data_IF_474608098503
#
_entry.id   IF_474608098503
#
_cell.length_a   1.000
_cell.length_b   1.000
_cell.length_c   1.000
_cell.angle_alpha   90.00
_cell.angle_beta   90.00
_cell.angle_gamma   90.00
#
_symmetry.space_group_name_H-M   'P 1'
#
loop_
_entity.id
_entity.type
_entity.pdbx_description
1 polymer ?
#
# COMPACT_ATOMS: atom_id res chain seq x y z
N UNK A 1 -2.05 19.97 -8.90
CA UNK A 1 -1.68 18.56 -9.89
C UNK A 1 -1.29 17.78 -8.75
N UNK A 2 -0.48 17.59 -8.32
CA UNK A 2 0.19 16.39 -7.14
C UNK A 2 -0.55 16.01 -6.23
N UNK A 3 -1.77 16.37 -5.54
CA UNK A 3 -2.75 16.05 -5.43
C UNK A 3 -3.48 14.88 -6.11
N UNK A 4 -3.92 14.66 -7.37
CA UNK A 4 -4.43 13.38 -8.34
C UNK A 4 -3.46 12.80 -8.06
N UNK A 5 -2.22 12.81 -7.77
CA UNK A 5 -1.19 11.69 -8.23
C UNK A 5 -1.10 10.97 -6.85
N UNK A 6 -1.12 11.58 -5.72
CA UNK A 6 -1.47 11.06 -4.61
C UNK A 6 -2.51 10.18 -4.20
N UNK A 7 -3.71 10.93 -4.95
CA UNK A 7 -4.95 10.01 -5.04
C UNK A 7 -5.13 8.84 -5.58
N UNK A 8 -4.28 8.82 -7.25
CA UNK A 8 -4.08 7.60 -7.68
C UNK A 8 -3.02 6.77 -7.44
N UNK A 9 -2.01 6.88 -6.53
CA UNK A 9 -1.27 6.04 -5.97
C UNK A 9 -1.82 5.16 -4.97
N UNK A 10 -2.83 6.25 -4.30
CA UNK A 10 -3.46 5.64 -3.24
C UNK A 10 -4.36 4.39 -3.80
N UNK A 11 -5.39 4.84 -4.68
CA UNK A 11 -6.41 3.99 -5.24
C UNK A 11 -5.70 2.95 -5.94
N UNK A 12 -4.21 2.86 -6.59
CA UNK A 12 -3.68 1.41 -7.23
C UNK A 12 -3.57 0.01 -6.34
N UNK A 13 -3.31 1.00 -4.66
CA UNK A 13 -2.60 0.28 -3.71
C UNK A 13 -3.66 0.01 -2.69
N UNK A 14 -5.37 0.50 -2.93
CA UNK A 14 -6.58 -0.38 -2.59
C UNK A 14 -7.08 -0.95 -3.75
N UNK A 15 -6.44 -1.35 -5.16
CA UNK A 15 -7.27 -2.55 -6.19
C UNK A 15 -6.19 -3.26 -6.16
N UNK A 16 -5.13 -2.96 -5.56
CA UNK A 16 -4.19 -4.10 -5.57
C UNK A 16 -4.43 -5.20 -4.06
N UNK A 17 -4.67 -4.77 -3.07
CA UNK A 17 -5.39 -4.96 -1.80
C UNK A 17 -6.18 -5.74 -2.32
N UNK A 18 -7.30 -5.31 -3.08
CA UNK A 18 -8.55 -6.19 -3.14
C UNK A 18 -7.94 -7.35 -4.12
N UNK A 19 -7.36 -7.35 -5.47
CA UNK A 19 -7.33 -7.50 -6.51
C UNK A 19 -6.05 -9.37 -6.33
N UNK A 20 -5.17 -8.74 -5.05
CA UNK A 20 -4.39 -9.99 -5.03
C UNK A 20 -3.84 -10.42 -4.30
N UNK A 21 -3.16 -11.47 -3.90
CA UNK A 21 -2.59 -12.35 -2.98
C UNK A 21 -1.53 -11.88 -1.32
N UNK A 22 -1.89 -11.80 -0.90
CA UNK A 22 -1.26 -11.04 0.72
C UNK A 22 0.69 -11.06 -0.45
N UNK A 23 1.28 -11.88 -0.32
CA UNK A 23 2.71 -12.05 -1.11
C UNK A 23 2.42 -10.97 -1.81
N UNK A 24 2.03 -11.26 -3.14
CA UNK A 24 2.07 -10.21 -4.55
C UNK A 24 2.03 -8.70 -3.95
N UNK A 25 1.01 -8.80 -3.77
CA UNK A 25 0.62 -7.15 -2.81
C UNK A 25 1.78 -7.04 -2.25
N UNK A 26 2.29 -6.84 -0.95
CA UNK A 26 3.50 -6.86 -0.94
C UNK A 26 4.62 -6.33 -1.85
N UNK A 27 4.70 -6.83 -3.01
CA UNK A 27 5.76 -6.72 -4.03
C UNK A 27 4.70 -5.02 -4.72
N UNK A 28 3.91 -5.52 -5.33
CA UNK A 28 2.92 -4.29 -5.53
C UNK A 28 3.45 -3.12 -5.16
N UNK A 29 3.10 -3.02 -3.72
CA UNK A 29 2.92 -1.81 -2.62
C UNK A 29 4.87 -0.91 -3.00
N UNK A 30 5.56 -2.23 -2.89
CA UNK A 30 6.44 -1.63 -3.00
C UNK A 30 7.10 -1.10 -3.90
N UNK A 31 6.23 -1.38 -5.27
CA UNK A 31 6.74 -1.35 -7.02
C UNK A 31 6.06 0.22 -7.18
N UNK A 32 4.77 0.56 -6.75
CA UNK A 32 4.12 1.68 -6.59
C UNK A 32 5.12 2.59 -6.11
N UNK A 33 5.29 1.86 -4.49
CA UNK A 33 6.30 3.37 -3.77
C UNK A 33 7.39 3.58 -4.55
N UNK A 34 8.24 2.57 -5.34
CA UNK A 34 9.22 3.08 -5.77
C UNK A 34 9.19 4.52 -7.05
N UNK A 35 7.85 3.80 -7.97
CA UNK A 35 7.98 4.91 -8.84
C UNK A 35 7.03 5.89 -8.42
N UNK A 36 6.47 6.25 -7.03
CA UNK A 36 6.07 7.37 -6.06
C UNK A 36 6.74 7.85 -6.28
N UNK A 37 7.97 7.67 -5.32
CA UNK A 37 9.15 8.40 -5.46
C UNK A 37 9.56 9.57 -6.32
N UNK A 38 9.70 9.39 -7.78
CA UNK A 38 9.93 9.70 -8.76
C UNK A 38 9.38 10.49 -9.38
N UNK A 39 7.89 10.67 -8.55
CA UNK A 39 6.81 11.62 -9.54
C UNK A 39 5.92 12.61 -8.25
N UNK A 40 6.10 12.22 -7.05
CA UNK A 40 5.47 12.85 -5.62
C UNK A 40 6.42 13.54 -5.21
N UNK A 41 6.45 14.80 -4.68
CA UNK A 41 6.87 15.17 -3.43
C UNK A 41 7.26 14.55 -2.28
N UNK A 42 8.63 14.54 -1.60
CA UNK A 42 8.52 13.58 -0.68
C UNK A 42 7.77 13.98 1.00
N UNK A 43 6.48 15.07 0.60
CA UNK A 43 5.78 15.20 1.75
C UNK A 43 4.79 14.05 1.36
N UNK A 44 4.01 13.92 0.10
CA UNK A 44 3.04 12.92 -0.70
C UNK A 44 3.78 11.59 -0.74
N UNK A 45 4.94 11.70 -1.03
CA UNK A 45 5.53 9.86 -0.68
C UNK A 45 5.44 9.60 0.60
N UNK A 46 5.43 10.58 1.55
CA UNK A 46 5.79 9.99 2.75
C UNK A 46 4.05 9.80 3.42
N UNK A 47 3.44 10.50 2.94
CA UNK A 47 1.89 10.29 3.16
C UNK A 47 1.62 8.89 2.69
N UNK A 48 1.44 8.93 1.47
CA UNK A 48 1.72 7.72 0.66
C UNK A 48 1.94 6.36 1.23
N UNK A 49 3.62 6.24 1.49
CA UNK A 49 4.09 5.34 2.48
C UNK A 49 3.71 4.77 3.49
N UNK A 50 3.16 5.30 4.43
CA UNK A 50 2.48 5.52 5.73
C UNK A 50 1.11 4.96 5.44
N UNK A 51 0.39 5.14 4.85
CA UNK A 51 -0.98 4.32 3.65
C UNK A 51 -0.81 2.89 3.11
N UNK A 52 0.37 3.04 2.54
CA UNK A 52 0.84 1.25 2.31
C UNK A 52 0.68 0.74 3.18
N UNK A 53 1.74 1.09 4.23
CA UNK A 53 2.30 0.31 5.42
C UNK A 53 1.10 0.19 6.27
N UNK A 54 -0.15 0.66 6.34
CA UNK A 54 -0.90 0.44 7.13
C UNK A 54 -1.92 -0.68 6.37
N UNK A 55 -2.05 -0.30 4.97
CA UNK A 55 -2.79 -1.06 4.20
C UNK A 55 -2.11 -2.51 4.46
N UNK A 56 -0.90 -2.98 4.59
CA UNK A 56 -0.26 -4.21 4.68
C UNK A 56 -0.40 -4.81 5.81
N UNK A 57 -0.68 -3.79 7.28
CA UNK A 57 -0.53 -4.67 8.35
C UNK A 57 -1.54 -4.80 8.58
N UNK A 58 -3.06 -4.30 7.84
CA UNK A 58 -4.76 -4.97 8.32
C UNK A 58 -4.48 -6.05 7.76
N UNK A 59 -4.37 -6.61 6.60
CA UNK A 59 -4.11 -7.68 5.91
C UNK A 59 -3.05 -9.04 6.69
N UNK A 60 -2.13 -8.60 7.93
CA UNK A 60 -1.48 -9.08 8.36
C UNK A 60 -1.96 -9.58 9.90
N UNK A 61 -2.77 -8.94 10.25
CA UNK A 61 -4.04 -8.96 11.27
C UNK A 61 -4.99 -10.16 11.16
N UNK A 62 -5.47 -10.86 9.89
CA UNK A 62 -5.93 -11.56 9.34
C UNK A 62 -5.61 -13.12 9.54
N UNK A 63 -4.72 -13.33 10.20
CA UNK A 63 -3.84 -14.83 10.44
C UNK A 63 -3.65 -14.66 11.85
N UNK A 64 -4.23 -13.90 12.86
CA UNK A 64 -4.27 -14.73 14.33
C UNK A 64 -5.72 -14.77 14.54
N UNK A 65 -6.29 -15.75 14.63
CA UNK A 65 -7.34 -16.44 15.02
C UNK A 65 -7.25 -17.88 13.58
N UNK A 66 -6.86 -19.00 14.27
CA UNK A 66 -6.65 -19.96 15.24
C UNK A 66 -5.60 -20.64 15.77
N UNK A 67 -5.21 -20.56 17.24
CA UNK A 67 -4.83 -22.17 17.40
C UNK A 67 -4.88 -22.24 18.70
N UNK A 68 -5.62 -23.01 19.23
CA UNK A 68 -6.17 -23.51 20.72
C UNK A 68 -4.65 -24.07 20.70
N UNK A 69 -4.62 -23.89 21.98
CA UNK A 69 -3.99 -24.50 23.19
C UNK A 69 -4.96 -24.78 24.25
#
# INVERSE_FOLDING_TARGET
>A
MSEMLLTACKELIDDAKNGCADLVFKDICLEILARAKQVLEDAQFRELSYYAAEKMKEKSSVRIAELPI
#
